data_IF_051418036286
#
_entry.id   IF_051418036286
#
_cell.length_a   1.000
_cell.length_b   1.000
_cell.length_c   1.000
_cell.angle_alpha   90.00
_cell.angle_beta   90.00
_cell.angle_gamma   90.00
#
_symmetry.space_group_name_H-M   'P 1'
#
loop_
_entity.id
_entity.type
_entity.pdbx_description
1 polymer ?
#
# COMPACT_ATOMS: atom_id res chain seq x y z
N UNK A 1 22.81 0.92 -1.28
CA UNK A 1 21.45 0.69 -1.69
C UNK A 1 20.73 1.55 -0.58
N UNK A 2 19.67 1.86 -0.86
CA UNK A 2 18.70 2.64 0.62
C UNK A 2 17.77 1.85 1.06
N UNK A 3 17.11 1.79 2.36
CA UNK A 3 16.31 1.58 2.70
C UNK A 3 15.31 2.98 3.41
N UNK A 4 13.80 2.69 2.74
CA UNK A 4 12.67 3.22 2.45
C UNK A 4 11.92 3.31 3.93
N UNK A 5 11.53 4.03 4.86
CA UNK A 5 10.34 4.28 5.72
C UNK A 5 9.63 5.11 5.39
N UNK A 6 8.47 4.08 5.17
CA UNK A 6 6.69 4.99 4.73
C UNK A 6 5.87 4.52 5.96
N UNK A 7 5.69 5.72 6.14
CA UNK A 7 4.00 5.21 6.97
C UNK A 7 2.93 4.62 6.15
N UNK A 8 2.14 3.37 6.95
CA UNK A 8 0.97 2.99 6.62
C UNK A 8 0.23 4.18 5.96
N UNK A 9 -0.32 5.03 6.28
CA UNK A 9 -1.41 6.15 5.93
C UNK A 9 -0.72 6.43 4.52
N UNK A 10 0.48 6.31 3.98
CA UNK A 10 1.03 7.22 2.53
C UNK A 10 0.86 6.06 1.88
N UNK A 11 0.38 4.62 1.98
CA UNK A 11 0.46 4.11 0.98
C UNK A 11 -1.00 3.58 0.67
N UNK A 12 -1.51 4.15 -0.82
CA UNK A 12 -2.82 3.98 -0.84
C UNK A 12 -3.40 3.05 -2.01
N UNK A 13 -4.17 2.20 -2.36
CA UNK A 13 -4.83 1.67 -3.81
C UNK A 13 -4.85 3.02 -4.97
N UNK A 14 -4.20 2.94 -5.89
CA UNK A 14 -5.12 3.81 -6.77
C UNK A 14 -6.11 3.69 -7.82
N UNK A 15 -7.19 4.55 -7.78
CA UNK A 15 -8.04 4.74 -8.43
C UNK A 15 -7.86 4.20 -9.93
N UNK A 16 -8.53 2.91 -10.67
CA UNK A 16 -7.85 2.84 -12.45
C UNK A 16 -8.21 3.80 -13.23
N UNK A 17 -9.19 4.83 -13.20
CA UNK A 17 -9.16 5.99 -14.02
C UNK A 17 -7.00 6.63 -14.65
N UNK A 18 -6.40 6.87 -13.05
CA UNK A 18 -4.87 6.85 -13.47
C UNK A 18 -3.93 6.26 -13.78
N UNK A 19 -4.49 5.23 -14.37
CA UNK A 19 -3.74 3.60 -14.78
C UNK A 19 -2.93 4.17 -15.77
N UNK A 20 -2.80 5.57 -16.42
CA UNK A 20 -1.22 6.14 -17.20
C UNK A 20 -0.26 6.81 -17.04
N UNK A 21 -0.32 7.24 -15.50
CA UNK A 21 0.62 8.00 -14.97
C UNK A 21 1.28 7.65 -13.62
N UNK A 22 2.89 7.87 -13.81
CA UNK A 22 3.66 7.33 -13.08
C UNK A 22 3.39 6.56 -11.83
N UNK A 23 4.43 5.72 -11.71
CA UNK A 23 4.43 4.58 -10.96
C UNK A 23 3.97 4.04 -9.83
N UNK A 24 3.28 2.99 -9.67
CA UNK A 24 2.56 2.29 -9.03
C UNK A 24 2.88 0.64 -9.19
N UNK A 25 3.16 -0.22 -7.60
CA UNK A 25 3.44 -1.46 -8.08
C UNK A 25 2.50 -2.35 -7.47
N UNK A 26 2.64 -2.88 -8.30
CA UNK A 26 0.91 -4.03 -7.92
C UNK A 26 0.97 -5.06 -6.82
N UNK A 27 0.06 -5.63 -6.29
CA UNK A 27 -0.12 -6.00 -5.26
C UNK A 27 -1.00 -6.84 -4.89
N UNK A 28 -1.48 -8.08 -4.23
CA UNK A 28 -2.57 -8.96 -3.82
C UNK A 28 -2.68 -8.37 -2.25
N UNK A 29 -4.10 -8.28 -1.89
CA UNK A 29 -4.47 -8.03 -0.68
C UNK A 29 -4.10 -9.43 -0.46
N UNK A 30 -3.68 -9.58 1.22
CA UNK A 30 -3.72 -10.74 1.48
C UNK A 30 -4.54 -10.96 3.20
N UNK A 31 -4.56 -9.75 3.75
CA UNK A 31 -5.18 -9.47 4.94
C UNK A 31 -6.08 -8.54 5.42
N UNK A 32 -7.42 -8.48 6.26
CA UNK A 32 -7.87 -7.23 6.32
C UNK A 32 -7.91 -7.30 7.87
N UNK A 33 -7.39 -6.64 9.06
CA UNK A 33 -7.86 -6.25 10.26
C UNK A 33 -8.52 -4.76 10.76
N UNK A 34 -10.01 -4.49 11.66
CA UNK A 34 -10.43 -3.37 11.67
C UNK A 34 -9.28 -2.88 12.95
N UNK A 35 -9.85 -1.62 12.92
CA UNK A 35 -9.47 -1.28 14.32
C UNK A 35 -10.39 0.44 14.70
N UNK A 36 -11.20 0.47 14.76
CA UNK A 36 -12.43 1.03 14.97
C UNK A 36 -12.94 1.55 13.91
N UNK A 37 -11.99 2.41 13.01
CA UNK A 37 -12.89 3.41 12.02
C UNK A 37 -11.81 3.32 10.97
N UNK A 38 -10.67 2.68 11.21
CA UNK A 38 -9.36 2.58 10.36
C UNK A 38 -9.75 1.03 9.85
N UNK A 39 -9.01 0.36 8.94
CA UNK A 39 -8.26 -0.92 8.41
C UNK A 39 -7.19 -0.56 8.35
N UNK A 40 -6.34 -2.15 8.92
CA UNK A 40 -4.79 -2.09 8.49
C UNK A 40 -5.15 -3.30 7.42
N UNK A 41 -4.27 -3.09 6.42
CA UNK A 41 -4.66 -4.02 4.79
C UNK A 41 -3.12 -4.13 4.81
N UNK A 42 -2.68 -5.80 5.05
CA UNK A 42 -1.47 -6.37 4.29
C UNK A 42 -1.75 -6.39 3.39
N UNK A 43 -0.74 -5.96 2.28
CA UNK A 43 -0.62 -6.50 1.02
C UNK A 43 0.25 -7.11 -0.03
N UNK A 44 0.69 -8.59 -0.09
CA UNK A 44 1.84 -8.63 -1.10
C UNK A 44 2.43 -7.94 -2.27
N UNK A 45 2.98 -7.50 -2.32
CA UNK A 45 4.12 -6.70 -3.55
C UNK A 45 4.31 -7.69 -4.29
N UNK A 46 3.99 -7.93 -5.72
CA UNK A 46 4.14 -8.62 -6.95
C UNK A 46 6.00 -9.27 -6.98
N UNK A 47 6.40 -7.95 -6.81
CA UNK A 47 7.89 -8.16 -7.16
C UNK A 47 8.30 -7.90 -5.61
N UNK A 48 8.33 -7.77 -4.29
CA UNK A 48 8.47 -7.31 -3.50
C UNK A 48 8.11 -7.72 -2.09
N UNK A 49 8.60 -7.27 -1.12
CA UNK A 49 8.01 -7.65 0.60
C UNK A 49 6.17 -7.31 0.96
N UNK A 50 5.70 -7.79 1.58
CA UNK A 50 4.49 -7.49 1.78
C UNK A 50 4.28 -6.27 2.75
N UNK A 51 3.76 -5.05 2.21
CA UNK A 51 3.44 -3.66 2.93
C UNK A 51 2.16 -3.90 3.67
N UNK A 52 1.90 -2.64 4.35
CA UNK A 52 1.09 -2.65 5.25
C UNK A 52 0.19 -0.82 4.72
N UNK A 53 -0.59 -0.77 5.07
CA UNK A 53 -1.34 0.27 4.25
C UNK A 53 -2.11 0.23 5.75
N UNK A 54 -2.84 1.64 5.73
CA UNK A 54 -4.04 2.08 6.81
C UNK A 54 -5.15 2.87 6.11
N UNK A 55 -6.08 2.68 5.55
CA UNK A 55 -7.23 3.51 5.62
C UNK A 55 -8.69 3.40 6.15
N UNK A 56 -9.24 4.63 5.96
CA UNK A 56 -10.95 4.32 6.68
C UNK A 56 -11.30 2.72 6.62
N UNK A 57 -12.01 2.48 6.97
CA UNK A 57 -13.05 1.22 7.15
C UNK A 57 -14.45 1.13 6.41
N UNK A 58 -14.18 1.97 5.20
CA UNK A 58 -15.12 2.68 4.03
C UNK A 58 -14.50 2.20 2.99
N UNK A 59 -15.46 1.25 2.17
CA UNK A 59 -14.85 1.01 0.34
C UNK A 59 -13.42 0.37 0.70
N UNK A 60 -13.21 -0.80 1.15
CA UNK A 60 -12.07 -1.29 1.58
C UNK A 60 -12.49 -2.78 0.22
N UNK A 61 -11.09 -3.19 -0.48
CA UNK A 61 -10.65 -4.01 -1.68
C UNK A 61 -11.21 -5.33 -0.48
N UNK A 62 -11.58 -6.47 -0.98
CA UNK A 62 -11.16 -8.00 0.23
C UNK A 62 -9.99 -8.33 -0.53
N UNK A 63 -10.06 -9.51 0.25
CA UNK A 63 -8.86 -10.30 0.83
C UNK A 63 -8.76 -11.39 -0.53
N UNK A 64 -7.78 -11.19 -1.24
CA UNK A 64 -7.71 -11.58 -2.73
C UNK A 64 -7.65 -10.91 -3.89
N UNK A 65 -8.15 -9.92 -3.37
CA UNK A 65 -8.33 -8.42 -4.79
C UNK A 65 -6.45 -8.18 -5.06
N UNK A 66 -6.52 -8.17 -6.37
CA UNK A 66 -5.51 -7.25 -7.00
C UNK A 66 -5.72 -5.81 -7.16
N UNK A 67 -4.74 -5.35 -6.34
CA UNK A 67 -4.68 -3.58 -6.46
C UNK A 67 -3.45 -2.97 -6.89
N UNK A 68 -3.28 -1.98 -7.25
CA UNK A 68 -2.22 -1.14 -7.90
C UNK A 68 -1.90 -0.24 -6.78
N UNK A 69 -0.37 -0.32 -6.04
CA UNK A 69 -0.04 0.44 -5.02
C UNK A 69 0.32 1.89 -5.39
N UNK A 70 -0.18 2.95 -4.30
CA UNK A 70 0.80 4.47 -4.98
C UNK A 70 1.32 4.94 -3.46
N UNK A 71 2.41 5.93 -3.36
CA UNK A 71 2.79 6.31 -2.29
C UNK A 71 2.26 7.76 -2.86
N UNK A 72 1.51 8.35 -1.96
CA UNK A 72 0.86 10.04 -1.59
C UNK A 72 2.38 11.11 -1.04
N UNK A 73 2.96 10.30 -0.07
CA UNK A 73 3.87 11.30 0.23
C UNK A 73 5.34 10.44 0.49
N UNK A 74 6.71 11.77 0.46
CA UNK A 74 8.02 11.02 0.38
C UNK A 74 8.11 10.51 1.93
N UNK A 75 8.71 9.42 1.43
CA UNK A 75 9.31 8.93 2.38
C UNK A 75 10.44 8.92 2.85
N UNK A 76 11.01 8.25 4.33
CA UNK A 76 11.95 8.56 4.81
C UNK A 76 13.46 7.62 4.30
N UNK A 77 14.49 7.77 3.71
CA UNK A 77 15.17 7.40 3.09
C UNK A 77 16.35 7.36 4.21
N UNK A 78 16.93 5.69 4.50
CA UNK A 78 18.45 5.75 5.23
C UNK A 78 19.48 4.73 4.43
N UNK A 79 20.31 4.82 4.50
CA UNK A 79 21.66 4.47 3.94
C UNK A 79 21.50 2.79 4.71
N UNK A 80 21.54 1.91 3.48
CA UNK A 80 21.93 0.66 4.24
C UNK A 80 23.09 -0.04 4.45
N UNK A 81 23.59 -0.33 5.23
CA UNK A 81 24.56 -0.88 5.80
C UNK A 81 24.70 -1.88 4.94
#
# INVERSE_FOLDING_TARGET
TVRLMLRPEWIVPRPDLLAQAAAGADARVASISYAGHDAMITADLVDGPSVLLRMAAVELPEVGDDVRLAVQRPGLAFAAA
#
